data_IF_581198687787
#
_entry.id   IF_581198687787
#
_cell.length_a   1.000
_cell.length_b   1.000
_cell.length_c   1.000
_cell.angle_alpha   90.00
_cell.angle_beta   90.00
_cell.angle_gamma   90.00
#
_symmetry.space_group_name_H-M   'P 1'
#
loop_
_entity.id
_entity.type
_entity.pdbx_description
1 polymer ?
#
# COMPACT_ATOMS: atom_id res chain seq x y z
N UNK A 1 -0.52 -20.72 -11.63
CA UNK A 1 -0.83 -20.09 -10.52
C UNK A 1 -1.50 -18.79 -10.99
N UNK A 2 -3.04 -18.89 -10.77
CA UNK A 2 -3.34 -17.34 -10.89
C UNK A 2 -3.37 -16.47 -10.09
N UNK A 3 -3.28 -15.46 -9.75
CA UNK A 3 -2.90 -14.66 -8.29
C UNK A 3 -4.36 -13.23 -8.77
N UNK A 4 -5.67 -13.42 -8.17
CA UNK A 4 -6.42 -12.19 -8.25
C UNK A 4 -6.01 -11.14 -7.49
N UNK A 5 -6.05 -10.10 -7.79
CA UNK A 5 -5.38 -8.31 -7.39
C UNK A 5 -6.71 -7.72 -7.44
N UNK A 6 -7.20 -7.74 -5.93
CA UNK A 6 -7.82 -6.51 -5.74
C UNK A 6 -7.55 -4.78 -5.83
N UNK A 7 -8.17 -4.40 -5.93
CA UNK A 7 -7.74 -2.79 -6.13
C UNK A 7 -6.21 -2.43 -6.80
N UNK A 8 -6.20 -3.54 -8.15
CA UNK A 8 -4.99 -3.53 -8.83
C UNK A 8 -4.91 -2.61 -9.62
N UNK A 9 -5.37 -2.12 -9.85
CA UNK A 9 -5.25 -0.74 -11.08
C UNK A 9 -4.94 0.92 -9.95
N UNK A 10 -4.97 0.26 -8.84
CA UNK A 10 -4.09 1.41 -8.20
C UNK A 10 -2.99 1.74 -7.88
N UNK A 11 -2.30 2.49 -7.31
CA UNK A 11 -0.59 2.92 -7.01
C UNK A 11 0.14 1.53 -6.41
N UNK A 12 -0.55 0.79 -5.24
CA UNK A 12 0.82 -0.42 -4.83
C UNK A 12 -0.33 -1.75 -5.98
N UNK A 13 -0.99 -1.38 -6.04
CA UNK A 13 -1.78 -2.76 -7.17
C UNK A 13 -0.98 -3.27 -8.48
N UNK A 14 -0.51 -1.82 -9.00
CA UNK A 14 -0.17 -1.67 -10.40
C UNK A 14 1.19 -2.33 -10.55
N UNK A 15 2.23 -1.55 -9.70
CA UNK A 15 3.24 -2.17 -9.37
C UNK A 15 3.85 -3.58 -9.02
N UNK A 16 2.41 -4.21 -8.19
CA UNK A 16 2.90 -5.71 -7.88
C UNK A 16 2.17 -6.34 -8.94
N UNK A 17 1.38 -5.67 -9.99
CA UNK A 17 0.97 -6.08 -11.34
C UNK A 17 2.07 -6.55 -12.19
N UNK A 18 3.10 -5.57 -12.18
CA UNK A 18 4.13 -5.72 -12.87
C UNK A 18 4.68 -6.95 -12.41
N UNK A 19 5.41 -6.94 -11.25
CA UNK A 19 6.42 -7.69 -10.68
C UNK A 19 5.51 -9.09 -9.83
N UNK A 20 4.60 -9.57 -10.27
CA UNK A 20 4.24 -10.90 -10.55
C UNK A 20 4.10 -11.36 -12.05
N UNK A 21 3.69 -10.28 -13.15
CA UNK A 21 3.95 -10.91 -13.97
C UNK A 21 5.80 -11.11 -14.59
N UNK A 22 6.06 -10.34 -14.16
CA UNK A 22 7.55 -10.25 -14.21
C UNK A 22 8.19 -11.82 -13.46
N UNK A 23 8.02 -12.52 -12.46
CA UNK A 23 8.25 -13.79 -11.87
C UNK A 23 7.50 -15.01 -12.35
N UNK A 24 6.46 -14.21 -13.41
CA UNK A 24 5.42 -15.53 -14.18
C UNK A 24 4.35 -16.17 -13.54
N UNK A 25 3.70 -15.48 -13.09
CA UNK A 25 2.38 -15.78 -12.57
C UNK A 25 1.59 -14.90 -14.02
N UNK A 26 0.49 -15.57 -13.55
CA UNK A 26 -1.02 -15.28 -14.89
C UNK A 26 -1.81 -14.57 -13.17
N UNK A 27 -2.30 -13.25 -13.82
CA UNK A 27 -2.87 -12.13 -13.13
C UNK A 27 -4.33 -11.88 -13.28
N UNK A 28 -4.83 -11.41 -12.39
CA UNK A 28 -6.12 -10.91 -13.04
C UNK A 28 -6.66 -10.16 -11.55
N UNK A 29 -7.41 -8.54 -12.61
CA UNK A 29 -7.41 -7.70 -11.54
C UNK A 29 -9.15 -7.31 -11.16
N UNK A 30 -9.14 -7.54 -10.28
CA UNK A 30 -10.69 -6.54 -9.25
C UNK A 30 -10.42 -5.54 -8.93
N UNK A 31 -11.49 -3.90 -9.78
CA UNK A 31 -10.89 -3.22 -9.34
C UNK A 31 -12.54 -2.16 -9.86
N UNK A 32 -12.62 -0.96 -8.72
CA UNK A 32 -14.13 -0.42 -8.57
C UNK A 32 -13.80 0.89 -9.78
N UNK A 33 -12.22 1.32 -9.49
CA UNK A 33 -12.15 2.47 -10.30
C UNK A 33 -12.22 3.86 -9.33
N UNK A 34 -12.86 3.87 -8.02
CA UNK A 34 -13.08 5.05 -7.76
C UNK A 34 -11.94 5.52 -6.88
N UNK A 35 -11.10 5.21 -7.13
CA UNK A 35 -9.52 6.14 -6.61
C UNK A 35 -8.47 5.78 -7.97
N UNK A 36 -8.92 5.09 -8.71
CA UNK A 36 -7.89 4.26 -9.66
C UNK A 36 -7.79 4.77 -10.90
N UNK A 37 -7.09 4.25 -11.97
CA UNK A 37 -7.59 4.24 -13.47
C UNK A 37 -7.53 3.24 -14.05
N UNK A 38 -8.58 2.74 -15.13
CA UNK A 38 -7.64 1.59 -16.07
C UNK A 38 -6.62 1.79 -16.80
N UNK A 39 -6.08 2.86 -17.36
CA UNK A 39 -5.38 3.49 -18.35
C UNK A 39 -3.79 3.02 -17.13
N UNK A 40 -3.87 2.84 -15.61
CA UNK A 40 -2.63 2.35 -14.92
C UNK A 40 -2.11 0.39 -15.92
N UNK A 41 -3.26 -0.11 -15.73
CA UNK A 41 -3.17 -1.49 -16.72
C UNK A 41 -2.56 -1.16 -17.64
N UNK A 42 -3.02 -0.17 -18.56
CA UNK A 42 -2.83 -0.58 -19.98
C UNK A 42 -1.54 0.03 -20.27
N UNK A 43 -0.74 1.10 -19.11
CA UNK A 43 0.43 1.33 -18.78
C UNK A 43 1.54 0.13 -18.31
N UNK A 44 0.98 -1.00 -17.58
CA UNK A 44 1.45 -2.19 -17.09
C UNK A 44 1.44 -3.14 -18.38
N UNK A 45 0.68 -3.38 -18.73
CA UNK A 45 0.33 -3.94 -20.69
C UNK A 45 2.05 -3.63 -21.41
N UNK A 46 1.90 -2.24 -21.26
CA UNK A 46 3.08 -0.96 -22.49
C UNK A 46 4.40 -2.18 -21.61
N UNK A 47 4.85 -2.04 -20.32
CA UNK A 47 5.97 -2.51 -19.73
C UNK A 47 6.43 -3.40 -19.69
N UNK A 48 5.18 -4.82 -19.12
CA UNK A 48 5.09 -6.28 -19.09
C UNK A 48 5.38 -6.92 -20.65
N UNK A 49 4.48 -6.07 -21.51
CA UNK A 49 4.33 -7.32 -22.69
C UNK A 49 3.37 -8.01 -22.78
N UNK A 50 2.63 -7.80 -21.33
CA UNK A 50 1.46 -8.83 -21.31
C UNK A 50 0.34 -8.36 -20.75
N UNK A 51 -0.79 -9.01 -21.24
CA UNK A 51 -1.99 -8.93 -21.32
C UNK A 51 -2.38 -8.54 -19.26
N UNK A 52 -3.05 -8.23 -19.16
CA UNK A 52 -3.94 -8.46 -17.17
C UNK A 52 -5.64 -8.47 -17.77
N UNK A 53 -5.98 -9.18 -17.75
CA UNK A 53 -7.22 -9.70 -17.49
C UNK A 53 -8.33 -8.73 -16.08
N UNK A 54 -9.19 -7.68 -16.39
CA UNK A 54 -9.52 -7.11 -15.74
C UNK A 54 -11.03 -6.63 -15.63
N UNK A 55 -11.13 -6.80 -14.19
CA UNK A 55 -12.78 -5.91 -14.13
C UNK A 55 -12.99 -4.99 -13.16
N UNK A 56 -14.35 -4.68 -13.94
CA UNK A 56 -14.76 -3.47 -12.74
C UNK A 56 -15.91 -3.91 -12.33
N UNK A 57 -15.34 -4.67 -10.65
CA UNK A 57 -16.02 -4.91 -9.90
C UNK A 57 -16.01 -4.34 -8.24
N UNK A 58 -17.15 -4.19 -7.83
CA UNK A 58 -16.43 -3.41 -6.14
C UNK A 58 -16.67 -4.95 -5.15
N UNK A 59 -15.50 -4.77 -4.20
CA UNK A 59 -15.34 -5.92 -3.47
C UNK A 59 -16.76 -6.12 -2.57
N UNK A 60 -17.51 -5.34 -2.53
CA UNK A 60 -19.01 -4.89 -2.28
C UNK A 60 -20.03 -5.71 -2.98
N UNK A 61 -19.85 -6.34 -3.94
CA UNK A 61 -20.63 -6.89 -5.12
C UNK A 61 -20.42 -8.35 -5.07
N UNK A 62 -21.41 -9.17 -4.31
CA UNK A 62 -20.96 -10.48 -3.92
C UNK A 62 -21.07 -11.18 -5.40
N UNK A 63 -22.40 -10.75 -6.46
CA UNK A 63 -22.62 -11.56 -7.42
C UNK A 63 -21.38 -11.16 -8.24
N UNK A 64 -21.00 -10.13 -8.80
CA UNK A 64 -20.35 -9.84 -9.48
C UNK A 64 -18.53 -10.24 -9.33
N UNK A 65 -18.48 -10.40 -7.95
CA UNK A 65 -17.15 -11.40 -7.34
C UNK A 65 -17.02 -12.87 -7.74
N UNK A 66 -18.26 -13.37 -7.66
CA UNK A 66 -18.85 -14.87 -7.96
C UNK A 66 -18.32 -14.87 -9.40
N UNK A 67 -19.17 -14.21 -10.51
CA UNK A 67 -18.74 -14.05 -11.85
C UNK A 67 -17.48 -14.34 -12.23
N UNK A 68 -16.35 -13.38 -11.61
CA UNK A 68 -14.75 -13.51 -12.19
C UNK A 68 -14.25 -14.70 -11.30
N UNK A 69 -14.78 -15.48 -10.02
CA UNK A 69 -14.45 -16.30 -9.66
C UNK A 69 -14.55 -18.00 -10.49
N UNK A 70 -16.03 -17.76 -11.00
CA UNK A 70 -16.44 -18.61 -11.31
C UNK A 70 -15.50 -18.82 -13.50
N UNK A 71 -15.56 -17.42 -13.93
CA UNK A 71 -14.71 -17.45 -15.46
C UNK A 71 -13.07 -17.37 -14.98
N UNK A 72 -12.43 -17.37 -14.21
CA UNK A 72 -11.37 -17.22 -13.85
C UNK A 72 -10.70 -18.31 -13.04
N UNK A 73 -9.61 -19.16 -12.90
CA UNK A 73 -9.02 -20.36 -12.06
C UNK A 73 -7.88 -19.32 -11.20
N UNK A 74 -8.77 -18.87 -10.31
CA UNK A 74 -7.80 -18.28 -8.94
C UNK A 74 -7.54 -19.17 -8.37
N UNK A 75 -6.27 -19.20 -8.22
CA UNK A 75 -5.45 -20.32 -6.58
C UNK A 75 -5.21 -19.00 -5.66
N UNK A 76 -4.88 -17.64 -5.40
CA UNK A 76 -4.92 -17.10 -4.58
C UNK A 76 -5.28 -15.92 -4.83
N UNK A 77 -5.50 -14.61 -3.66
CA UNK A 77 -5.27 -13.37 -3.81
C UNK A 77 -4.48 -12.41 -2.95
N UNK A 78 -4.15 -11.63 -3.49
CA UNK A 78 -3.49 -10.05 -2.98
C UNK A 78 -5.14 -9.22 -3.17
N UNK A 79 -5.10 -8.64 -1.69
CA UNK A 79 -5.92 -8.00 -1.30
C UNK A 79 -5.75 -6.65 -1.06
N UNK A 80 -5.39 -5.82 -2.12
CA UNK A 80 -5.33 -4.35 -1.90
C UNK A 80 -6.82 -3.16 -1.75
N UNK A 81 -7.78 -3.42 -2.06
CA UNK A 81 -8.76 -2.77 -2.50
C UNK A 81 -9.17 -2.32 -0.94
N UNK A 82 -9.54 -1.01 -0.88
CA UNK A 82 -10.06 -0.52 0.40
C UNK A 82 -9.38 1.14 0.45
N UNK A 83 -10.65 1.58 1.26
CA UNK A 83 -10.35 2.50 1.35
C UNK A 83 -9.05 3.00 2.45
N UNK A 84 -7.82 4.17 1.93
CA UNK A 84 -6.85 4.08 2.63
C UNK A 84 -6.72 5.55 3.60
N UNK A 85 -7.08 6.54 3.33
CA UNK A 85 -6.75 8.07 3.23
C UNK A 85 -7.22 8.49 5.46
N UNK A 86 -6.44 8.19 6.07
CA UNK A 86 -6.20 8.43 7.70
C UNK A 86 -7.16 9.60 7.89
N UNK A 87 -7.20 10.77 7.84
CA UNK A 87 -7.83 12.17 7.44
C UNK A 87 -9.29 11.93 7.24
N UNK A 88 -9.50 11.27 5.98
CA UNK A 88 -10.70 10.96 5.77
C UNK A 88 -11.78 10.08 6.23
N UNK A 89 -10.98 9.28 6.76
CA UNK A 89 -11.49 8.26 7.73
C UNK A 89 -12.22 8.61 9.20
N UNK A 90 -11.53 9.55 9.41
CA UNK A 90 -12.27 10.68 10.43
C UNK A 90 -13.09 11.50 10.10
N UNK A 91 -13.46 11.71 9.61
CA UNK A 91 -14.57 12.49 8.63
C UNK A 91 -15.46 11.74 8.20
N UNK A 92 -15.79 10.36 7.71
CA UNK A 92 -16.38 9.58 6.80
C UNK A 92 -16.24 7.84 7.65
N UNK A 93 -16.23 7.94 9.06
CA UNK A 93 -15.84 6.18 8.93
C UNK A 93 -16.72 5.57 8.71
N UNK A 94 -17.80 5.40 8.59
CA UNK A 94 -19.18 4.75 7.56
C UNK A 94 -18.60 3.96 7.02
N UNK A 95 -18.11 5.20 5.87
CA UNK A 95 -17.50 4.39 4.08
C UNK A 95 -16.35 3.66 4.37
N UNK A 96 -15.79 3.91 5.73
CA UNK A 96 -14.33 3.00 5.88
C UNK A 96 -14.74 1.63 6.43
N UNK A 97 -15.59 1.43 7.06
CA UNK A 97 -16.27 0.25 7.71
C UNK A 97 -16.65 -0.21 6.20
N UNK A 98 -18.12 0.23 6.16
CA UNK A 98 -18.49 -0.88 5.08
C UNK A 98 -17.53 -0.75 3.94
N UNK A 99 -17.32 -0.40 3.06
CA UNK A 99 -16.12 -0.28 2.39
C UNK A 99 -15.26 -1.51 2.91
N UNK A 100 -14.20 -1.19 3.73
CA UNK A 100 -13.40 -2.34 3.74
C UNK A 100 -13.38 -3.43 4.75
N UNK A 101 -14.25 -3.39 5.91
CA UNK A 101 -14.50 -4.64 6.69
C UNK A 101 -15.64 -5.43 5.58
N UNK A 102 -16.92 -4.91 5.47
CA UNK A 102 -18.23 -5.44 5.18
C UNK A 102 -17.46 -5.86 3.23
N UNK A 103 -16.44 -5.09 2.65
CA UNK A 103 -16.20 -5.69 1.30
C UNK A 103 -14.83 -6.76 1.40
N UNK A 104 -13.91 -6.60 2.06
CA UNK A 104 -13.77 -7.92 2.71
C UNK A 104 -14.11 -8.93 2.98
N UNK A 105 -15.02 -9.17 4.13
CA UNK A 105 -15.79 -10.10 4.40
C UNK A 105 -16.90 -10.76 3.23
N UNK A 106 -16.99 -10.39 2.57
CA UNK A 106 -18.24 -10.52 0.84
C UNK A 106 -16.74 -11.16 0.25
N UNK A 107 -15.53 -10.57 -0.08
CA UNK A 107 -14.89 -11.55 -1.04
C UNK A 107 -14.25 -12.55 -0.12
N UNK A 108 -13.96 -12.88 1.24
CA UNK A 108 -13.28 -13.76 1.75
C UNK A 108 -15.00 -15.11 1.57
N UNK A 109 -15.91 -14.86 2.10
CA UNK A 109 -16.57 -15.76 1.71
C UNK A 109 -17.03 -15.98 -0.08
N UNK A 110 -16.47 -15.26 -0.49
CA UNK A 110 -16.95 -15.56 -1.88
C UNK A 110 -15.30 -16.57 -2.01
N UNK A 111 -14.70 -16.34 -2.00
CA UNK A 111 -13.41 -17.23 -2.15
C UNK A 111 -13.39 -18.74 -1.59
N UNK A 112 -13.82 -18.84 0.00
CA UNK A 112 -14.66 -19.64 0.68
C UNK A 112 -15.02 -20.70 -0.18
N UNK A 113 -16.12 -20.04 -1.54
CA UNK A 113 -17.05 -20.55 -1.64
C UNK A 113 -16.57 -21.55 -2.79
N UNK A 114 -15.45 -20.86 -3.51
CA UNK A 114 -14.91 -20.77 -4.52
C UNK A 114 -13.58 -21.86 -4.37
N UNK A 115 -13.42 -22.19 -3.01
CA UNK A 115 -12.52 -23.20 -2.55
C UNK A 115 -11.11 -22.35 -2.91
N UNK A 116 -11.14 -21.38 -2.66
CA UNK A 116 -9.81 -20.28 -2.68
C UNK A 116 -9.53 -20.03 -1.29
N UNK A 117 -8.27 -20.70 -0.71
CA UNK A 117 -8.17 -20.04 0.68
C UNK A 117 -6.68 -19.71 1.10
N UNK A 118 -6.11 -19.04 0.24
CA UNK A 118 -4.84 -18.37 0.09
C UNK A 118 -5.21 -17.09 -0.20
N UNK A 119 -4.60 -16.33 0.57
CA UNK A 119 -4.59 -14.50 0.98
C UNK A 119 -3.24 -13.94 1.56
N UNK A 120 -2.83 -12.93 0.31
CA UNK A 120 -2.07 -11.91 1.65
C UNK A 120 -3.07 -10.67 1.43
N UNK A 121 -3.18 -9.93 2.75
CA UNK A 121 -3.80 -8.85 3.19
C UNK A 121 -2.87 -7.91 3.08
N UNK A 122 -3.04 -6.96 2.58
CA UNK A 122 -2.62 -5.36 2.75
C UNK A 122 -3.10 -4.74 4.30
N UNK A 123 -1.96 -4.87 5.33
CA UNK A 123 -1.92 -4.16 6.28
C UNK A 123 -1.07 -3.03 6.05
N UNK A 124 -1.12 -2.43 7.43
CA UNK A 124 -0.87 -1.23 7.69
C UNK A 124 0.15 -1.04 9.05
N UNK A 125 1.30 -0.38 9.43
CA UNK A 125 2.24 0.04 10.50
C UNK A 125 0.68 0.58 11.47
N UNK A 126 -0.39 1.26 10.89
CA UNK A 126 -1.19 1.84 11.63
C UNK A 126 -2.16 0.93 12.96
N UNK A 127 -2.02 -0.09 12.78
CA UNK A 127 -2.51 -1.32 13.23
C UNK A 127 -1.69 -1.45 14.79
N UNK A 128 -0.21 -0.36 14.64
CA UNK A 128 0.72 -0.41 16.33
C UNK A 128 0.13 0.91 16.84
N UNK A 129 -0.18 1.81 16.38
CA UNK A 129 -1.01 2.72 17.04
C UNK A 129 0.19 3.67 17.72
N UNK A 130 0.26 3.83 18.88
CA UNK A 130 1.28 4.79 19.19
C UNK A 130 2.30 3.27 19.99
N UNK A 131 3.60 2.94 19.39
CA UNK A 131 4.33 2.19 19.21
C UNK A 131 5.07 2.10 20.54
N UNK A 132 4.76 0.60 21.23
CA UNK A 132 5.63 0.33 22.64
C UNK A 132 7.08 0.44 22.50
N UNK A 133 7.57 -0.15 21.29
CA UNK A 133 8.94 0.37 20.55
C UNK A 133 9.42 0.66 19.10
N UNK A 134 10.65 1.13 18.76
CA UNK A 134 11.10 1.56 18.13
C UNK A 134 12.67 1.20 18.18
N UNK A 135 13.11 0.06 16.93
CA UNK A 135 12.00 0.12 15.64
C UNK A 135 11.12 -0.86 15.99
N UNK A 136 9.90 -1.02 15.09
CA UNK A 136 8.98 -1.89 15.22
C UNK A 136 9.19 -3.16 14.87
N UNK A 137 8.80 -4.25 15.54
CA UNK A 137 8.82 -5.58 15.10
C UNK A 137 7.63 -6.12 15.18
N UNK A 138 7.50 -7.27 14.88
CA UNK A 138 5.73 -7.76 14.83
C UNK A 138 5.60 -8.23 15.89
N UNK A 139 6.42 -8.81 16.65
CA UNK A 139 6.31 -8.58 17.73
C UNK A 139 5.48 -7.68 19.05
N UNK A 140 5.37 -6.72 18.40
CA UNK A 140 4.77 -5.48 19.09
C UNK A 140 3.83 -5.87 19.46
N UNK A 141 3.27 -5.59 20.37
CA UNK A 141 1.14 -5.75 20.37
C UNK A 141 0.70 -4.30 19.42
N UNK A 142 -0.44 -4.79 19.13
CA UNK A 142 -1.45 -4.11 18.69
C UNK A 142 -1.78 -3.12 19.40
N UNK A 143 -1.25 -1.38 19.30
CA UNK A 143 -1.73 -0.56 19.48
C UNK A 143 -3.50 -0.06 19.40
N UNK A 144 -3.82 0.85 20.56
CA UNK A 144 -5.09 1.27 20.14
C UNK A 144 -5.27 2.60 18.75
N UNK A 145 -5.62 2.57 18.10
CA UNK A 145 -5.76 2.97 16.77
C UNK A 145 -6.20 3.92 16.55
N UNK A 146 -5.57 5.22 15.85
CA UNK A 146 -5.93 6.90 16.51
C UNK A 146 -7.14 7.21 15.34
N UNK A 147 -7.46 6.52 14.26
CA UNK A 147 -8.34 7.04 13.66
C UNK A 147 -9.38 5.34 13.16
N UNK A 148 -10.53 5.52 12.31
CA UNK A 148 -11.31 4.60 11.86
C UNK A 148 -9.99 3.64 10.43
N UNK A 149 -9.54 4.21 9.81
CA UNK A 149 -8.69 3.58 8.40
C UNK A 149 -8.05 2.30 9.73
N UNK A 150 -7.08 2.81 10.29
CA UNK A 150 -6.07 1.88 11.31
C UNK A 150 -6.93 0.73 12.10
N UNK A 151 -8.14 1.41 12.46
CA UNK A 151 -8.96 0.39 12.70
C UNK A 151 -9.75 -0.92 12.24
N UNK A 152 -10.10 -0.32 10.86
CA UNK A 152 -10.38 -1.30 9.91
C UNK A 152 -9.26 -2.54 9.56
N UNK A 153 -8.13 -1.96 9.63
CA UNK A 153 -7.02 -2.80 9.58
C UNK A 153 -6.79 -3.66 10.17
N UNK A 154 -6.81 -3.40 11.48
CA UNK A 154 -6.27 -4.02 13.08
C UNK A 154 -7.52 -4.88 13.08
N UNK A 155 -8.81 -5.08 13.02
CA UNK A 155 -9.98 -5.30 13.10
C UNK A 155 -9.69 -7.02 11.91
N UNK A 156 -9.32 -6.78 10.63
CA UNK A 156 -9.54 -7.50 9.52
C UNK A 156 -8.33 -8.39 9.83
N UNK A 157 -7.47 -8.05 10.28
CA UNK A 157 -6.56 -8.99 10.80
C UNK A 157 -6.97 -9.92 11.86
N UNK A 158 -7.56 -9.47 13.14
CA UNK A 158 -7.90 -10.34 13.78
C UNK A 158 -9.52 -11.21 13.04
N UNK A 159 -9.82 -11.11 11.83
CA UNK A 159 -10.86 -11.59 11.58
C UNK A 159 -10.03 -12.46 10.42
N UNK A 160 -9.10 -12.42 9.78
CA UNK A 160 -8.47 -13.14 8.58
C UNK A 160 -7.75 -14.41 10.21
N UNK A 161 -7.42 -13.79 10.73
CA UNK A 161 -6.86 -15.01 11.95
C UNK A 161 -7.71 -16.07 12.91
N UNK A 162 -8.60 -15.19 12.80
CA UNK A 162 -9.64 -16.42 13.72
C UNK A 162 -10.14 -17.38 12.24
N UNK A 163 -10.52 -16.61 10.88
CA UNK A 163 -10.83 -17.79 9.76
C UNK A 163 -10.04 -18.87 10.07
N UNK A 164 -8.54 -18.25 9.64
CA UNK A 164 -7.52 -19.41 9.58
C UNK A 164 -7.55 -20.53 11.32
N UNK A 165 -7.54 -19.71 12.14
CA UNK A 165 -7.42 -21.46 13.25
C UNK A 165 -9.04 -21.78 13.22
N UNK A 166 -9.89 -21.11 12.89
CA UNK A 166 -11.26 -22.46 12.81
C UNK A 166 -10.91 -23.06 11.05
N UNK A 167 -10.38 -22.40 10.37
CA UNK A 167 -10.29 -23.91 8.70
C UNK A 167 -8.26 -23.60 8.60
N UNK A 168 -7.65 -24.41 9.33
CA UNK A 168 -6.48 -24.80 9.22
C UNK A 168 -6.16 -24.62 7.67
N UNK A 169 -6.82 -25.03 6.40
CA UNK A 169 -6.61 -24.90 5.06
C UNK A 169 -5.82 -23.34 4.88
N UNK A 170 -6.65 -22.43 5.43
CA UNK A 170 -6.40 -21.34 5.06
C UNK A 170 -4.86 -20.86 5.28
N UNK A 171 -4.17 -20.25 4.31
CA UNK A 171 -3.20 -19.70 4.54
C UNK A 171 -3.12 -17.96 4.07
N UNK A 172 -2.70 -17.04 4.99
CA UNK A 172 -3.29 -15.96 5.59
C UNK A 172 -1.33 -15.40 5.53
N UNK A 173 -1.29 -14.61 4.99
CA UNK A 173 -0.32 -13.33 5.17
C UNK A 173 -0.67 -11.97 5.22
N UNK A 174 -0.53 -11.78 6.29
CA UNK A 174 -0.36 -10.06 6.83
C UNK A 174 0.93 -9.20 6.46
N UNK A 175 0.69 -8.40 5.30
CA UNK A 175 1.91 -7.49 5.33
C UNK A 175 1.39 -5.72 6.01
N UNK A 176 2.11 -5.98 7.10
CA UNK A 176 1.96 -4.61 7.53
C UNK A 176 2.85 -3.44 6.98
N UNK A 177 2.37 -2.68 6.09
CA UNK A 177 3.35 -1.34 5.43
C UNK A 177 3.46 -0.55 6.23
N UNK A 178 4.90 0.28 6.06
CA UNK A 178 5.16 1.87 6.56
C UNK A 178 4.48 2.63 5.32
N UNK A 179 5.79 3.66 4.79
CA UNK A 179 5.07 4.46 3.68
C UNK A 179 5.83 4.27 2.36
N UNK A 180 5.24 3.73 1.66
CA UNK A 180 5.21 3.41 -0.42
C UNK A 180 5.27 5.05 -0.66
N UNK A 181 6.49 5.39 -1.05
CA UNK A 181 6.34 6.30 -2.17
C UNK A 181 7.43 5.65 -3.21
N UNK A 182 7.90 6.83 -4.26
CA UNK A 182 8.47 6.38 -5.69
C UNK A 182 7.68 6.09 -7.20
N UNK A 183 7.91 5.42 -7.60
CA UNK A 183 7.28 5.16 -8.82
C UNK A 183 8.24 4.03 -10.08
N UNK A 184 7.49 3.50 -10.80
CA UNK A 184 8.26 2.38 -11.67
C UNK A 184 8.93 3.35 -12.67
N UNK A 185 10.43 2.89 -12.50
CA UNK A 185 11.63 3.70 -13.62
C UNK A 185 11.37 4.24 -14.77
N UNK A 186 10.21 3.46 -15.30
CA UNK A 186 9.94 3.82 -16.92
C UNK A 186 9.15 5.27 -16.65
N UNK A 187 8.74 5.68 -15.57
CA UNK A 187 7.62 6.90 -15.27
C UNK A 187 6.33 7.03 -15.71
N UNK A 188 5.78 5.57 -16.23
CA UNK A 188 4.78 5.06 -16.83
C UNK A 188 3.51 5.06 -15.86
N UNK A 189 3.98 4.43 -14.88
CA UNK A 189 3.17 4.47 -13.38
C UNK A 189 3.20 5.07 -12.26
N UNK A 190 2.50 5.49 -11.59
CA UNK A 190 2.89 6.16 -10.48
C UNK A 190 2.03 6.06 -9.63
N UNK A 191 1.95 7.37 -8.31
CA UNK A 191 1.03 7.22 -7.15
C UNK A 191 -0.31 9.25 -8.19
N UNK A 192 -1.69 8.45 -8.61
CA UNK A 192 -1.92 9.38 -8.93
C UNK A 192 -3.27 9.58 -8.27
N UNK A 193 -2.98 10.09 -7.00
CA UNK A 193 -4.24 10.63 -5.92
C UNK A 193 -5.66 11.55 -6.79
N UNK A 194 -6.80 11.69 -6.35
CA UNK A 194 -8.04 11.96 -6.65
C UNK A 194 -7.77 13.48 -6.12
N UNK A 195 -7.73 14.71 -6.56
CA UNK A 195 -7.71 15.94 -6.25
C UNK A 195 -6.47 15.83 -4.95
N UNK A 196 -6.71 16.43 -3.69
CA UNK A 196 -5.49 16.88 -3.33
C UNK A 196 -4.79 15.97 -2.40
N UNK A 197 -3.94 15.87 -2.83
CA UNK A 197 -3.00 14.00 -2.24
C UNK A 197 -2.82 14.67 -0.45
N UNK A 198 -3.38 13.50 -0.21
CA UNK A 198 -2.85 13.13 1.24
C UNK A 198 -1.69 12.71 2.17
N UNK A 199 -0.96 11.84 0.74
CA UNK A 199 0.66 11.31 1.27
C UNK A 199 1.27 12.47 0.84
N UNK A 200 2.45 12.56 1.56
CA UNK A 200 4.02 13.51 1.52
C UNK A 200 4.23 13.14 0.10
N UNK A 201 4.06 12.72 -0.45
CA UNK A 201 5.29 12.41 -1.69
C UNK A 201 4.58 12.91 -3.12
N UNK A 202 3.01 12.88 -3.14
CA UNK A 202 2.85 13.17 -3.92
C UNK A 202 2.06 14.41 -3.77
N UNK A 203 1.69 15.29 -2.74
CA UNK A 203 2.19 16.39 -2.61
C UNK A 203 2.88 17.04 -2.80
N UNK A 204 4.55 16.76 -2.35
CA UNK A 204 5.38 17.53 -2.92
C UNK A 204 5.77 17.28 -4.47
N UNK A 205 5.36 16.56 -4.79
CA UNK A 205 5.99 16.47 -6.65
C UNK A 205 4.24 17.32 -7.30
N UNK A 206 3.32 17.75 -6.72
CA UNK A 206 2.41 18.19 -7.45
C UNK A 206 3.19 20.11 -6.87
N UNK A 207 3.57 20.12 -6.01
CA UNK A 207 3.81 21.25 -5.66
C UNK A 207 5.29 21.43 -6.48
N UNK A 208 6.21 20.64 -7.40
CA UNK A 208 7.39 20.69 -7.77
C UNK A 208 6.69 21.30 -9.32
N UNK A 209 5.36 20.70 -9.62
CA UNK A 209 5.01 20.99 -10.86
C UNK A 209 4.41 22.23 -11.33
N UNK A 210 4.05 22.88 -10.14
CA UNK A 210 3.17 24.02 -9.86
C UNK A 210 1.43 23.80 -9.69
N UNK A 211 1.09 22.45 -9.92
CA UNK A 211 -0.34 22.17 -9.27
C UNK A 211 -0.61 23.20 -7.73
N UNK A 212 0.02 22.63 -7.08
CA UNK A 212 0.01 23.25 -6.00
C UNK A 212 0.76 24.35 -5.35
N UNK A 213 0.38 25.51 -4.20
CA UNK A 213 1.61 26.51 -4.21
C UNK A 213 2.61 26.44 -3.53
N UNK A 214 2.28 25.52 -2.21
CA UNK A 214 3.52 25.24 -1.14
C UNK A 214 3.05 24.00 -0.20
N UNK A 215 3.92 23.36 -0.22
CA UNK A 215 3.98 22.65 1.05
C UNK A 215 3.25 22.60 2.42
N UNK A 216 2.55 22.23 3.16
CA UNK A 216 1.77 22.23 4.72
C UNK A 216 2.91 21.19 5.30
N UNK A 217 4.06 21.32 6.23
CA UNK A 217 4.28 20.73 7.09
C UNK A 217 3.63 20.23 8.67
N UNK A 218 3.29 19.73 8.92
CA UNK A 218 1.99 19.27 9.78
C UNK A 218 3.05 19.37 11.70
N UNK A 219 3.37 20.24 12.06
CA UNK A 219 4.39 20.61 13.54
C UNK A 219 5.54 20.27 13.63
N UNK A 220 6.22 21.19 14.20
CA UNK A 220 7.84 21.24 14.12
C UNK A 220 8.18 21.04 15.72
N UNK A 221 7.19 20.14 16.40
CA UNK A 221 7.56 20.58 17.98
C UNK A 221 7.21 19.06 18.65
N UNK A 222 7.86 18.20 17.56
CA UNK A 222 7.95 16.54 18.29
C UNK A 222 8.81 16.40 17.99
N UNK A 223 9.41 15.36 19.71
CA UNK A 223 10.78 14.79 19.91
C UNK A 223 11.09 14.35 18.63
N UNK A 224 11.92 14.63 17.90
CA UNK A 224 12.21 14.31 16.49
C UNK A 224 13.67 15.31 16.41
N UNK A 225 14.54 15.34 15.77
CA UNK A 225 15.94 15.86 15.31
C UNK A 225 15.58 17.22 14.53
N UNK A 226 14.31 17.40 13.79
CA UNK A 226 14.38 18.84 13.45
C UNK A 226 12.60 19.19 13.77
N UNK A 227 12.11 18.36 14.54
CA UNK A 227 10.53 18.68 15.17
C UNK A 227 9.43 18.24 14.21
N UNK A 228 10.02 17.63 13.20
CA UNK A 228 8.72 17.33 12.18
C UNK A 228 9.23 15.74 12.02
N UNK A 229 7.28 15.35 11.49
CA UNK A 229 7.10 13.78 12.33
C UNK A 229 8.33 12.80 11.44
N UNK A 230 8.77 11.81 12.12
CA UNK A 230 9.58 10.74 10.93
C UNK A 230 8.94 8.93 10.79
N UNK A 231 9.22 8.61 9.38
CA UNK A 231 8.42 7.62 8.89
C UNK A 231 9.67 7.01 8.51
N UNK A 232 9.16 5.81 7.97
CA UNK A 232 9.69 4.65 7.32
C UNK A 232 9.11 4.85 5.99
N UNK A 233 9.88 5.58 4.93
CA UNK A 233 9.49 5.16 3.60
C UNK A 233 10.26 4.16 2.61
N UNK A 234 9.80 3.33 1.85
CA UNK A 234 9.95 2.25 1.29
C UNK A 234 9.60 2.92 -0.42
N UNK A 235 10.53 2.05 -1.08
CA UNK A 235 9.95 2.33 -2.48
C UNK A 235 9.38 1.50 -3.27
N UNK A 236 8.26 1.71 -3.54
CA UNK A 236 6.56 1.11 -3.78
C UNK A 236 6.96 -0.31 -4.81
N UNK A 237 8.17 -0.33 -5.86
CA UNK A 237 8.63 -1.50 -6.54
C UNK A 237 9.18 -2.72 -5.23
N UNK A 238 10.30 -1.82 -3.89
CA UNK A 238 10.31 -2.89 -3.16
C UNK A 238 8.95 -3.52 -2.55
N UNK A 239 8.09 -2.99 -2.26
CA UNK A 239 6.92 -3.19 -2.01
C UNK A 239 6.27 -4.15 -2.12
N UNK A 240 5.95 -3.89 -3.56
CA UNK A 240 5.92 -5.09 -4.92
C UNK A 240 6.31 -6.27 -4.99
N UNK A 241 7.37 -6.00 -4.59
CA UNK A 241 8.37 -7.57 -4.64
C UNK A 241 8.25 -8.60 -3.24
N UNK A 242 8.48 -7.73 -1.94
CA UNK A 242 7.66 -8.22 -1.13
C UNK A 242 6.43 -8.87 -1.07
N UNK A 243 5.33 -9.11 -1.88
CA UNK A 243 4.08 -9.39 -1.98
C UNK A 243 4.04 -10.66 -3.10
N UNK A 244 5.47 -10.52 -4.32
CA UNK A 244 6.05 -11.62 -4.73
C UNK A 244 6.47 -12.56 -3.91
N UNK A 245 7.60 -12.26 -2.95
CA UNK A 245 8.03 -12.82 -1.81
C UNK A 245 7.18 -13.65 -0.96
N UNK A 246 6.49 -12.90 -0.48
CA UNK A 246 5.08 -13.36 0.38
C UNK A 246 4.20 -15.12 -0.28
N UNK A 247 4.30 -14.34 -1.73
CA UNK A 247 3.37 -16.02 -2.46
C UNK A 247 4.01 -17.16 -1.93
N UNK A 248 5.33 -17.43 -1.69
CA UNK A 248 5.76 -18.53 -1.13
C UNK A 248 5.33 -19.06 -0.03
N UNK A 249 4.76 -18.41 1.06
CA UNK A 249 4.04 -18.79 2.17
C UNK A 249 3.36 -19.21 2.25
N UNK A 250 2.47 -18.61 1.10
CA UNK A 250 1.17 -19.47 0.42
C UNK A 250 1.09 -20.92 -0.31
N UNK A 251 2.18 -20.86 -0.83
CA UNK A 251 2.88 -22.21 -1.48
C UNK A 251 3.16 -23.19 -0.81
N UNK A 252 3.82 -22.98 0.72
CA UNK A 252 4.26 -23.65 1.69
C UNK A 252 3.18 -24.19 2.78
N UNK A 253 2.07 -23.54 2.22
CA UNK A 253 1.10 -23.83 3.41
C UNK A 253 1.05 -23.75 4.93
N UNK A 254 2.08 -22.85 5.13
CA UNK A 254 2.37 -21.97 6.50
C UNK A 254 0.98 -21.63 7.12
N UNK A 255 0.27 -21.02 7.16
CA UNK A 255 -0.92 -20.62 8.17
C UNK A 255 -0.96 -19.60 7.99
N UNK A 256 -0.91 -18.60 9.23
CA UNK A 256 -0.89 -17.55 9.36
C UNK A 256 0.44 -16.79 9.31
N UNK A 257 0.70 -15.91 8.56
CA UNK A 257 2.25 -15.49 9.07
C UNK A 257 1.78 -14.05 8.83
N UNK A 258 2.69 -13.44 9.48
CA UNK A 258 2.68 -11.66 9.77
C UNK A 258 4.20 -10.84 9.58
N UNK A 259 4.20 -10.55 8.51
CA UNK A 259 5.23 -9.67 8.29
C UNK A 259 5.35 -8.14 7.99
N UNK A 260 6.45 -7.19 8.41
CA UNK A 260 6.34 -5.77 8.60
C UNK A 260 7.31 -5.59 6.68
N UNK A 261 7.10 -4.29 6.10
CA UNK A 261 7.86 -4.37 4.94
C UNK A 261 7.66 -2.63 5.14
N UNK A 262 9.34 -2.80 5.30
CA UNK A 262 9.56 -1.30 5.34
C UNK A 262 11.26 -1.26 5.35
N UNK A 263 12.19 -0.45 5.36
CA UNK A 263 13.62 -0.27 5.05
C UNK A 263 13.83 0.06 6.41
N UNK A 264 13.81 0.06 7.31
CA UNK A 264 13.88 0.48 8.39
C UNK A 264 14.99 1.68 8.64
N UNK A 265 14.34 2.28 8.45
CA UNK A 265 15.41 3.92 8.64
C UNK A 265 13.59 4.91 8.46
N UNK A 266 14.29 5.20 9.11
CA UNK A 266 13.10 6.43 9.65
C UNK A 266 13.95 8.02 9.14
N UNK A 267 12.51 8.85 8.49
CA UNK A 267 13.14 10.16 7.53
C UNK A 267 11.91 11.05 8.01
N UNK A 268 12.02 12.34 8.51
CA UNK A 268 11.90 13.33 9.00
C UNK A 268 10.94 14.06 7.68
N UNK A 269 9.82 14.81 7.82
CA UNK A 269 9.61 15.35 6.75
C UNK A 269 10.25 16.46 5.81
N UNK A 270 11.03 17.30 6.72
CA UNK A 270 12.26 18.07 6.13
C UNK A 270 13.27 17.28 5.52
N UNK A 271 13.24 15.95 5.89
CA UNK A 271 14.33 14.96 5.24
C UNK A 271 13.62 15.00 3.61
N UNK A 272 12.65 14.49 3.80
CA UNK A 272 12.05 13.94 2.31
C UNK A 272 12.03 15.08 1.53
N UNK A 273 11.54 16.54 2.24
CA UNK A 273 11.82 17.87 1.35
C UNK A 273 13.39 17.51 0.98
N UNK A 274 14.51 18.09 1.49
CA UNK A 274 15.79 18.08 1.05
C UNK A 274 16.53 17.06 0.29
N UNK A 275 15.98 15.34 0.29
CA UNK A 275 16.42 14.52 -0.27
C UNK A 275 15.59 14.99 -1.21
N UNK A 276 14.48 15.44 -2.00
CA UNK A 276 13.70 15.75 -3.31
C UNK A 276 14.47 16.22 -3.31
N UNK A 277 14.66 17.84 -3.16
CA UNK A 277 15.54 18.78 -3.78
C UNK A 277 16.60 18.22 -4.28
N UNK A 278 17.48 17.76 -3.41
CA UNK A 278 18.95 17.17 -3.57
C UNK A 278 18.80 16.32 -4.95
N UNK A 279 17.76 15.39 -4.73
CA UNK A 279 17.33 14.66 -6.33
C UNK A 279 17.17 14.85 -7.43
N UNK A 280 16.44 16.00 -7.34
CA UNK A 280 15.37 16.56 -8.69
C UNK A 280 16.12 17.71 -9.01
N UNK A 281 16.50 19.01 -8.43
CA UNK A 281 17.20 20.13 -8.36
C UNK A 281 16.12 21.18 -8.34
N UNK A 282 14.79 20.59 -7.77
CA UNK A 282 13.13 21.61 -8.05
C UNK A 282 13.58 22.15 -6.03
N UNK A 283 13.58 23.44 -5.92
CA UNK A 283 12.85 23.92 -4.91
C UNK A 283 11.40 23.62 -4.37
N UNK A 284 11.43 23.13 -3.04
CA UNK A 284 9.76 22.68 -2.88
C UNK A 284 9.27 23.56 -1.27
N UNK A 285 8.80 24.68 -1.48
CA UNK A 285 8.17 26.15 -0.78
C UNK A 285 7.33 25.21 0.22
N UNK A 286 7.44 25.10 1.63
CA UNK A 286 6.95 25.22 2.69
C UNK A 286 6.37 25.63 3.64
N UNK A 287 5.04 25.54 4.25
CA UNK A 287 4.77 26.43 5.52
C UNK A 287 4.59 25.52 6.48
N UNK A 288 5.04 26.22 8.24
CA UNK A 288 4.24 24.91 9.49
C UNK A 288 3.21 25.47 9.20
N UNK A 289 2.30 23.80 9.50
CA UNK A 289 1.01 24.24 9.90
C UNK A 289 1.36 23.31 11.82
N UNK A 290 0.13 23.58 12.49
CA UNK A 290 -0.25 23.00 13.64
C UNK A 290 -0.42 21.52 13.55
N UNK A 291 0.27 20.54 14.13
CA UNK A 291 -0.34 18.96 13.99
C UNK A 291 -1.47 18.34 14.07
N UNK A 292 -1.39 17.67 13.01
CA UNK A 292 -2.87 16.89 12.86
C UNK A 292 -2.79 15.82 13.56
N UNK A 293 -4.27 15.65 14.37
CA UNK A 293 -4.91 14.74 15.28
C UNK A 293 -4.45 13.74 14.56
N UNK A 294 -4.08 12.58 15.58
CA UNK A 294 -3.67 11.50 15.51
C UNK A 294 -2.22 11.14 14.82
N UNK A 295 -1.18 12.14 14.64
CA UNK A 295 -0.35 11.90 14.38
C UNK A 295 0.74 11.76 15.47
N UNK A 296 1.87 10.54 15.19
CA UNK A 296 2.92 9.92 15.99
C UNK A 296 3.80 10.99 16.08
N UNK A 297 5.03 11.33 16.63
CA UNK A 297 6.73 11.50 16.68
C UNK A 297 7.31 10.76 15.14
N UNK A 298 7.60 9.36 15.68
CA UNK A 298 8.25 8.64 15.08
C UNK A 298 7.68 6.86 14.62
N UNK A 299 7.80 6.59 13.59
CA UNK A 299 7.15 5.23 13.40
C UNK A 299 8.18 4.72 11.97
N UNK A 300 9.31 3.64 12.61
CA UNK A 300 10.10 3.30 11.54
C UNK A 300 9.94 1.60 12.23
N UNK A 301 10.23 0.98 10.68
CA UNK A 301 9.99 -0.61 10.89
C UNK A 301 11.45 -1.36 11.46
N UNK A 302 11.63 -2.65 12.08
CA UNK A 302 12.54 -4.07 11.99
C UNK A 302 12.12 -4.38 11.09
N UNK A 303 12.32 -4.49 9.59
CA UNK A 303 11.89 -6.20 8.40
C UNK A 303 12.80 -6.92 8.73
N UNK A 304 14.05 -7.44 9.44
CA UNK A 304 14.59 -8.41 9.77
C UNK A 304 14.15 -9.78 9.34
N UNK A 305 12.63 -9.74 9.80
CA UNK A 305 12.03 -11.08 10.01
C UNK A 305 11.39 -11.06 8.19
N UNK A 306 11.04 -10.20 7.45
CA UNK A 306 10.54 -10.52 6.43
C UNK A 306 12.56 -10.98 5.54
N UNK A 307 13.33 -10.26 5.79
CA UNK A 307 14.44 -10.89 5.63
C UNK A 307 15.19 -12.22 5.54
N UNK A 308 14.53 -13.12 6.94
CA UNK A 308 15.23 -14.04 7.51
C UNK A 308 13.86 -15.27 6.73
N UNK A 309 13.18 -14.79 6.55
CA UNK A 309 12.07 -16.27 6.05
C UNK A 309 11.43 -16.23 4.88
N UNK A 310 11.24 -14.91 4.37
CA UNK A 310 11.35 -14.14 2.71
C UNK A 310 11.91 -14.57 1.85
N UNK A 311 13.49 -13.81 2.19
CA UNK A 311 14.24 -13.88 1.64
C UNK A 311 14.35 -12.42 0.69
N UNK A 312 13.44 -11.31 1.55
CA UNK A 312 13.17 -9.79 1.00
C UNK A 312 13.64 -9.03 2.05
N UNK A 313 14.53 -7.85 1.56
CA UNK A 313 15.06 -6.95 1.83
C UNK A 313 14.60 -5.71 0.84
N UNK A 314 14.63 -4.29 1.54
CA UNK A 314 13.96 -3.44 0.39
C UNK A 314 15.39 -2.99 -0.13
N UNK A 315 15.85 -2.26 -1.38
CA UNK A 315 17.08 -2.20 -2.16
C UNK A 315 17.09 -0.78 -2.20
N UNK A 316 15.81 -0.01 -2.44
CA UNK A 316 16.03 1.26 -3.39
C UNK A 316 15.90 2.25 -1.88
N UNK A 317 16.93 3.36 -1.93
CA UNK A 317 17.41 4.28 -1.29
C UNK A 317 16.13 5.38 -1.08
N UNK A 318 16.48 6.61 -0.14
CA UNK A 318 15.50 7.76 -0.43
C UNK A 318 15.77 8.26 -1.51
N UNK A 319 17.05 8.60 -2.46
CA UNK A 319 17.53 9.13 -3.59
C UNK A 319 17.01 8.41 -5.04
N UNK A 320 16.32 7.16 -5.10
CA UNK A 320 15.82 6.71 -6.00
C UNK A 320 14.66 6.52 -5.75
N UNK A 321 13.82 6.99 -4.32
CA UNK A 321 12.70 7.25 -4.28
C UNK A 321 12.34 8.68 -4.47
N UNK A 322 12.93 9.73 -4.65
CA UNK A 322 12.41 10.68 -5.25
C UNK A 322 12.77 10.91 -6.76
N UNK A 323 13.59 10.44 -6.87
CA UNK A 323 13.79 10.23 -8.52
C UNK A 323 13.16 9.77 -9.48
N UNK A 324 12.77 8.60 -8.52
CA UNK A 324 11.30 8.08 -9.54
C UNK A 324 9.99 8.52 -9.24
N UNK A 325 9.60 9.42 -7.98
CA UNK A 325 8.61 9.69 -7.82
C UNK A 325 8.53 11.31 -8.81
N UNK A 326 9.81 12.01 -8.85
CA UNK A 326 9.58 13.40 -9.67
C UNK A 326 9.94 12.74 -11.32
N UNK A 327 9.73 11.43 -12.06
CA UNK A 327 9.91 11.14 -13.58
C UNK A 327 8.50 10.95 -13.59
N UNK A 328 7.77 10.47 -12.94
CA UNK A 328 6.49 10.10 -12.77
C UNK A 328 6.10 11.53 -12.76
N UNK A 329 5.66 12.02 -11.67
CA UNK A 329 5.19 13.57 -11.80
C UNK A 329 5.52 14.26 -13.13
N UNK A 330 6.97 14.49 -13.49
CA UNK A 330 6.89 15.07 -14.38
C UNK A 330 6.69 14.92 -16.03
N UNK A 331 6.66 13.42 -16.09
CA UNK A 331 6.42 13.08 -17.36
C UNK A 331 4.73 13.29 -17.45
N UNK A 332 3.76 13.47 -16.61
CA UNK A 332 2.61 12.58 -16.48
C UNK A 332 2.03 13.98 -15.49
N UNK A 333 2.06 15.37 -15.61
CA UNK A 333 1.85 16.64 -15.32
C UNK A 333 0.05 16.21 -14.84
N UNK A 334 -0.53 15.80 -15.16
CA UNK A 334 -2.17 15.46 -15.09
C UNK A 334 -2.26 14.20 -14.93
N UNK A 335 -1.43 13.49 -14.07
CA UNK A 335 -1.58 11.62 -14.26
C UNK A 335 -1.86 11.00 -15.12
N UNK A 336 -3.09 10.21 -14.68
CA UNK A 336 -2.83 8.89 -16.19
C UNK A 336 -3.99 10.34 -17.42
N UNK A 337 -4.30 11.44 -16.75
CA UNK A 337 -5.31 11.77 -17.89
C UNK A 337 -4.56 12.51 -19.20
N UNK A 338 -2.98 12.53 -19.28
CA UNK A 338 -1.90 12.79 -20.12
C UNK A 338 -1.82 11.55 -21.02
#
# INVERSE_FOLDING_TARGET
>A
MAILVTGGAGFIGSHTVIELQNAGYDVVVVDNLANSSEKSLERVEKITGKKVPSYKVDILDREGLNEVFAKEKIDSCIHFAGLKAVGESVQKPWEYYENNIAGTLTLVDVMRKHNVKNIIFSSSATVYGDPAMIPITEECPKGQCTNPYGWTKSMLEQVLTDIQKADPEWNVVLLRYFNPIGAHKSGLIGENPNGIPNNLMPYITQVAVGKLKELGVFGDDYDTPDGTGVRDYIHVVDLAKGHVKALKKLEDHSGLNIYNLGTGHGYSVLDIVKNFEAATGVKIPYVIKPRRAGDIATCYSDASKAERELGWKAEYGIKEMCEDSWRWQSMNPNGYDD
#
